data_IF_970875048423
#
_entry.id   IF_970875048423
#
_cell.length_a   1.000
_cell.length_b   1.000
_cell.length_c   1.000
_cell.angle_alpha   90.00
_cell.angle_beta   90.00
_cell.angle_gamma   90.00
#
_symmetry.space_group_name_H-M   'P 1'
#
loop_
_entity.id
_entity.type
_entity.pdbx_description
1 polymer ?
#
# COMPACT_ATOMS: atom_id res chain seq x y z
N UNK A 1 -17.77 17.25 1.52
CA UNK A 1 -17.19 16.36 1.18
C UNK A 1 -17.70 15.04 0.47
N UNK A 2 -18.15 14.42 -0.11
CA UNK A 2 -18.08 13.22 -0.48
C UNK A 2 -17.33 12.13 0.15
N UNK A 3 -17.55 11.43 0.96
CA UNK A 3 -16.29 10.61 1.69
C UNK A 3 -16.44 9.41 0.79
N UNK A 4 -17.59 8.48 0.16
CA UNK A 4 -17.43 7.49 -0.43
C UNK A 4 -16.66 7.66 -1.84
N UNK A 5 -16.62 8.47 -2.63
CA UNK A 5 -15.83 8.50 -4.21
C UNK A 5 -14.38 8.80 -3.97
N UNK A 6 -13.91 9.66 -2.50
CA UNK A 6 -13.20 9.58 -2.05
C UNK A 6 -11.91 8.34 -1.87
N UNK A 7 -12.78 7.58 -1.13
CA UNK A 7 -12.06 6.19 -0.40
C UNK A 7 -12.48 5.35 -1.35
N UNK A 8 -13.25 4.90 -2.35
CA UNK A 8 -13.03 4.38 -3.87
C UNK A 8 -12.28 5.11 -4.35
N UNK A 9 -11.44 6.05 -4.57
CA UNK A 9 -10.22 6.83 -5.64
C UNK A 9 -9.30 6.17 -5.01
N UNK A 10 -9.37 6.39 -3.29
CA UNK A 10 -7.64 6.07 -2.47
C UNK A 10 -7.33 4.74 -2.24
N UNK A 11 -8.63 3.93 -2.64
CA UNK A 11 -8.83 2.39 -2.48
C UNK A 11 -8.29 1.85 -3.33
N UNK A 12 -8.16 2.15 -4.50
CA UNK A 12 -7.41 1.99 -5.69
C UNK A 12 -6.20 2.71 -6.12
N UNK A 13 -6.34 3.80 -5.68
CA UNK A 13 -4.75 4.83 -5.96
C UNK A 13 -3.74 4.01 -5.15
N UNK A 14 -3.82 4.16 -3.68
CA UNK A 14 -2.82 3.64 -2.98
C UNK A 14 -2.03 2.39 -3.05
N UNK A 15 -3.29 0.93 -3.27
CA UNK A 15 -2.44 -0.41 -3.62
C UNK A 15 -2.07 -0.53 -4.53
N UNK A 16 -2.37 0.11 -5.76
CA UNK A 16 -1.23 0.11 -7.31
C UNK A 16 -0.44 1.11 -7.34
N UNK A 17 0.13 2.06 -6.28
CA UNK A 17 0.94 2.84 -6.15
C UNK A 17 1.75 1.99 -5.76
N UNK A 18 1.52 0.82 -4.18
CA UNK A 18 2.71 0.22 -3.58
C UNK A 18 3.29 -0.82 -4.55
N UNK A 19 2.28 -1.74 -5.26
CA UNK A 19 2.26 -2.55 -6.16
C UNK A 19 3.08 -2.46 -6.80
N UNK A 20 3.13 -0.81 -7.82
CA UNK A 20 3.87 -0.35 -8.65
C UNK A 20 5.13 -0.37 -8.53
N UNK A 21 5.62 0.27 -7.17
CA UNK A 21 6.42 0.21 -6.29
C UNK A 21 7.56 -0.36 -6.46
N UNK A 22 6.84 -1.66 -6.04
CA UNK A 22 7.51 -3.03 -5.23
C UNK A 22 7.75 -3.77 -6.94
N UNK A 23 6.88 -3.96 -7.47
CA UNK A 23 7.22 -4.27 -9.10
C UNK A 23 8.40 -4.06 -9.80
N UNK A 24 8.49 -2.08 -9.54
CA UNK A 24 9.78 -1.74 -10.61
C UNK A 24 11.10 -2.32 -9.67
N UNK A 25 10.95 -1.72 -8.34
CA UNK A 25 12.15 -2.45 -7.70
C UNK A 25 12.43 -3.83 -8.01
N UNK A 26 11.52 -4.93 -7.42
CA UNK A 26 12.25 -5.78 -7.93
C UNK A 26 12.35 -6.48 -9.42
N UNK A 27 12.16 -5.60 -10.29
CA UNK A 27 12.53 -5.44 -11.97
C UNK A 27 13.45 -4.78 -12.05
N UNK A 28 14.01 -3.90 -11.09
CA UNK A 28 15.32 -3.35 -11.54
C UNK A 28 16.46 -3.98 -10.85
N UNK A 29 16.32 -4.59 -9.86
CA UNK A 29 17.13 -5.53 -8.59
C UNK A 29 17.75 -6.80 -9.87
N UNK A 30 16.10 -7.39 -10.49
CA UNK A 30 16.90 -8.44 -10.74
C UNK A 30 17.31 -8.40 -12.66
N UNK A 31 16.88 -7.34 -13.32
CA UNK A 31 17.26 -7.32 -14.88
C UNK A 31 17.92 -5.78 -15.00
N UNK A 32 17.91 -4.78 -13.90
CA UNK A 32 18.67 -3.52 -14.39
C UNK A 32 20.06 -3.41 -14.08
N UNK A 33 20.44 -2.19 -14.34
CA UNK A 33 22.09 -1.85 -14.17
C UNK A 33 21.45 -0.95 -12.59
N UNK A 34 22.71 -0.29 -12.02
CA UNK A 34 22.84 0.12 -10.74
C UNK A 34 22.31 1.73 -10.80
N UNK A 35 22.51 1.90 -12.31
CA UNK A 35 21.66 3.76 -12.74
C UNK A 35 20.24 3.41 -12.14
N UNK A 36 19.70 1.98 -13.29
CA UNK A 36 18.12 1.50 -13.60
C UNK A 36 18.25 1.65 -11.73
N UNK A 37 18.62 1.12 -11.03
CA UNK A 37 18.13 0.91 -9.75
C UNK A 37 17.97 2.18 -8.76
N UNK A 38 19.28 3.12 -8.85
CA UNK A 38 19.12 4.63 -8.68
C UNK A 38 18.03 5.34 -9.27
N UNK A 39 17.95 5.36 -10.21
CA UNK A 39 16.30 6.18 -10.92
C UNK A 39 15.22 5.55 -10.42
N UNK A 40 15.02 4.82 -10.03
CA UNK A 40 13.58 4.08 -9.73
C UNK A 40 13.66 4.33 -8.03
N UNK A 41 14.99 3.69 -7.33
CA UNK A 41 14.38 4.44 -5.89
C UNK A 41 14.48 5.86 -5.96
N UNK A 42 15.33 6.66 -6.52
CA UNK A 42 14.76 8.41 -6.64
C UNK A 42 13.60 8.49 -7.21
N UNK A 43 12.98 7.92 -8.04
CA UNK A 43 11.07 8.20 -8.83
C UNK A 43 10.30 7.65 -7.37
N UNK A 44 11.02 6.21 -6.61
CA UNK A 44 9.65 6.30 -5.63
C UNK A 44 9.81 7.43 -4.42
N UNK A 45 11.05 7.71 -4.30
CA UNK A 45 10.97 9.04 -3.26
C UNK A 45 10.20 10.33 -3.75
N UNK A 46 10.76 10.51 -4.94
CA UNK A 46 10.07 11.85 -5.88
C UNK A 46 10.00 11.95 -7.06
N UNK A 47 8.82 11.37 -7.47
CA UNK A 47 7.64 12.33 -6.96
C UNK A 47 6.60 10.97 -6.20
N UNK A 48 7.11 9.67 -5.76
CA UNK A 48 6.31 8.57 -5.56
C UNK A 48 5.48 8.64 -4.34
N UNK A 49 6.67 8.96 -3.18
CA UNK A 49 5.78 9.47 -2.01
C UNK A 49 5.30 10.51 -1.97
N UNK A 50 4.72 11.52 -3.00
CA UNK A 50 4.64 12.50 -2.79
C UNK A 50 2.76 12.41 -2.92
N UNK A 51 2.70 10.84 -3.84
CA UNK A 51 1.03 10.55 -4.40
C UNK A 51 0.99 9.35 -3.38
N UNK A 52 1.66 8.85 -3.32
CA UNK A 52 1.46 7.97 -2.21
C UNK A 52 0.88 8.00 -0.95
N UNK A 53 1.43 9.21 -0.23
CA UNK A 53 1.29 9.59 1.40
C UNK A 53 -0.11 10.25 1.62
N UNK A 54 0.13 11.04 0.55
CA UNK A 54 -1.89 11.48 0.70
C UNK A 54 -3.06 10.33 0.31
N UNK A 55 -2.90 9.60 -1.07
CA UNK A 55 -3.79 8.22 -1.39
C UNK A 55 -3.64 7.46 0.15
N UNK A 56 -2.42 7.45 0.60
CA UNK A 56 -3.04 6.23 2.16
C UNK A 56 -3.44 7.27 3.30
N UNK A 57 -2.97 8.06 3.76
CA UNK A 57 -3.81 9.26 4.48
C UNK A 57 -5.25 8.97 4.11
N UNK A 58 -5.83 9.53 2.68
CA UNK A 58 -6.70 9.73 2.59
C UNK A 58 -7.79 8.56 2.55
N UNK A 59 -7.52 7.06 2.43
CA UNK A 59 -7.78 6.00 2.31
C UNK A 59 -7.95 5.48 3.75
N UNK A 60 -6.77 5.80 4.49
CA UNK A 60 -7.05 5.32 6.32
C UNK A 60 -8.50 6.59 6.46
N UNK A 61 -8.12 7.69 6.95
CA UNK A 61 -8.79 8.36 7.31
C UNK A 61 -10.70 8.36 7.08
N UNK A 62 -10.60 7.82 5.67
CA UNK A 62 -12.29 7.49 4.89
C UNK A 62 -12.86 6.41 5.01
N UNK A 63 -11.40 5.38 4.88
CA UNK A 63 -11.91 4.23 5.47
C UNK A 63 -12.49 4.02 7.13
N UNK A 64 -11.82 4.27 8.03
CA UNK A 64 -12.24 4.87 9.44
C UNK A 64 -13.38 5.60 9.66
N UNK A 65 -13.82 6.59 8.87
CA UNK A 65 -14.70 7.55 8.78
C UNK A 65 -16.24 6.50 8.54
N UNK A 66 -15.62 5.79 7.58
CA UNK A 66 -17.57 5.24 7.26
C UNK A 66 -17.40 3.64 7.53
N UNK A 67 -16.33 3.20 8.49
CA UNK A 67 -16.27 2.27 9.81
C UNK A 67 -16.99 1.80 10.30
N UNK A 68 -17.13 3.36 11.15
CA UNK A 68 -17.54 3.76 12.37
C UNK A 68 -18.86 3.20 12.88
N UNK A 69 -19.36 2.87 12.33
CA UNK A 69 -21.03 2.60 12.35
C UNK A 69 -21.35 0.96 12.32
N UNK A 70 -19.95 0.37 11.49
CA UNK A 70 -20.93 -1.01 10.76
C UNK A 70 -19.62 -1.89 11.62
N UNK A 71 -19.95 -2.96 12.12
CA UNK A 71 -19.87 -3.83 12.81
C UNK A 71 -19.67 -5.40 12.66
N UNK A 72 -18.85 -6.50 12.78
CA UNK A 72 -18.88 -7.59 12.55
C UNK A 72 -17.49 -8.32 12.35
N UNK A 73 -17.77 -9.74 11.82
CA UNK A 73 -15.66 -10.22 12.24
C UNK A 73 -14.79 -10.12 10.83
N UNK A 74 -15.51 -9.40 9.64
CA UNK A 74 -14.76 -8.92 8.46
C UNK A 74 -13.92 -7.49 8.87
N UNK A 75 -15.19 -6.74 9.40
CA UNK A 75 -14.59 -5.35 9.75
C UNK A 75 -13.95 -4.90 10.74
N UNK A 76 -13.96 -5.82 12.33
CA UNK A 76 -12.71 -5.95 12.86
C UNK A 76 -10.95 -6.41 12.60
N UNK A 77 -11.34 -7.40 11.77
CA UNK A 77 -10.30 -7.77 10.87
C UNK A 77 -9.07 -7.01 9.93
N UNK A 78 -10.08 -6.35 9.50
CA UNK A 78 -9.68 -4.90 8.26
C UNK A 78 -9.48 -4.24 9.43
N UNK A 79 -10.05 -3.21 10.54
CA UNK A 79 -9.59 -2.41 11.29
C UNK A 79 -8.37 -3.26 12.35
N UNK A 80 -7.73 -4.10 12.36
CA UNK A 80 -6.50 -4.53 13.22
C UNK A 80 -5.62 -4.62 12.45
N UNK A 81 -5.90 -4.31 10.94
CA UNK A 81 -5.13 -4.90 9.57
C UNK A 81 -4.32 -3.32 9.54
N UNK A 82 -5.25 -2.49 9.36
CA UNK A 82 -5.05 -0.71 8.75
C UNK A 82 -4.08 -0.27 9.69
N UNK A 83 -3.47 -0.52 11.02
CA UNK A 83 -2.34 0.54 11.57
C UNK A 83 -1.46 -0.98 11.27
N UNK A 84 -1.02 -1.83 11.06
CA UNK A 84 -0.09 -2.83 11.08
C UNK A 84 0.48 -2.05 9.84
N UNK A 85 -0.33 -2.04 8.82
CA UNK A 85 -0.20 -1.37 7.50
C UNK A 85 0.31 -0.10 7.12
N UNK A 86 -0.36 0.80 8.22
CA UNK A 86 0.46 2.32 7.93
C UNK A 86 1.72 1.79 9.03
N UNK A 87 1.62 1.56 10.24
CA UNK A 87 3.20 1.41 11.03
C UNK A 87 4.18 0.80 9.99
N UNK A 88 3.99 -0.10 9.14
CA UNK A 88 5.09 -1.34 8.56
C UNK A 88 5.60 -0.06 7.37
N UNK A 89 4.85 0.58 7.04
CA UNK A 89 4.79 1.52 5.67
C UNK A 89 5.68 2.77 5.97
N UNK A 90 5.34 3.48 7.08
CA UNK A 90 5.71 4.19 7.65
C UNK A 90 7.29 4.33 8.70
N UNK A 91 7.11 3.29 9.58
CA UNK A 91 8.33 3.10 10.43
C UNK A 91 9.46 2.60 9.37
N UNK A 92 9.10 1.57 8.85
CA UNK A 92 10.42 0.68 8.19
C UNK A 92 10.40 1.25 6.03
N UNK A 93 9.22 0.80 5.78
CA UNK A 93 9.32 1.16 4.43
C UNK A 93 10.08 2.49 3.85
N UNK A 94 9.50 3.68 4.69
CA UNK A 94 9.01 4.94 4.64
C UNK A 94 10.97 5.34 4.73
N UNK A 95 11.67 5.10 5.44
CA UNK A 95 13.01 5.17 5.97
C UNK A 95 13.51 4.52 5.08
N UNK A 96 13.59 3.01 4.56
CA UNK A 96 14.15 2.36 3.88
C UNK A 96 14.26 2.81 2.73
N UNK A 97 12.95 3.45 1.66
CA UNK A 97 13.29 3.99 0.63
C UNK A 97 14.03 5.41 0.81
N UNK A 98 13.93 6.01 1.74
CA UNK A 98 14.99 7.38 1.60
C UNK A 98 16.30 6.80 1.67
N UNK A 99 16.87 5.95 2.41
CA UNK A 99 17.95 5.73 2.75
C UNK A 99 18.30 4.84 1.38
N UNK A 100 17.84 4.21 0.72
CA UNK A 100 18.45 3.49 -0.33
C UNK A 100 18.31 4.57 -1.55
N UNK A 101 17.38 5.13 -1.83
CA UNK A 101 17.49 6.70 -3.00
C UNK A 101 19.16 7.53 -2.97
N UNK A 102 19.24 7.52 -1.51
CA UNK A 102 20.46 8.82 -1.42
C UNK A 102 21.48 7.40 -1.11
N UNK A 103 21.60 6.69 -1.07
CA UNK A 103 22.76 5.28 -1.04
C UNK A 103 22.98 5.31 -2.67
N UNK A 104 22.42 4.78 -3.35
CA UNK A 104 22.27 4.57 -4.61
C UNK A 104 22.41 5.71 -5.63
N UNK A 105 22.02 6.95 -5.44
CA UNK A 105 22.32 8.24 -5.59
C UNK A 105 24.01 8.34 -5.46
N UNK A 106 24.57 7.92 -4.54
CA UNK A 106 26.20 8.20 -3.90
C UNK A 106 26.56 6.84 -4.47
N UNK A 107 26.17 6.23 -5.95
CA UNK A 107 27.20 4.87 -6.51
C UNK A 107 26.81 3.68 -4.85
N UNK A 108 26.40 4.12 -3.91
CA UNK A 108 27.09 3.04 -3.06
C UNK A 108 26.24 1.62 -3.35
N UNK A 109 26.42 0.65 -3.53
CA UNK A 109 25.56 -0.85 -3.64
C UNK A 109 26.71 -1.87 -2.98
N UNK A 110 26.84 -1.28 -1.74
CA UNK A 110 27.88 -2.30 -0.74
C UNK A 110 26.88 -3.47 -0.20
N UNK A 111 27.21 -3.96 1.00
CA UNK A 111 26.38 -4.90 1.71
C UNK A 111 25.57 -4.24 2.87
N UNK A 112 25.85 -3.14 3.15
CA UNK A 112 24.78 -2.49 3.67
C UNK A 112 23.13 -1.49 2.82
N UNK A 113 23.69 -1.49 2.11
CA UNK A 113 22.83 -1.52 0.76
C UNK A 113 21.91 -2.45 0.37
N UNK A 114 22.25 -3.98 0.12
CA UNK A 114 21.44 -5.02 -0.27
C UNK A 114 20.87 -5.48 1.17
N UNK A 115 21.24 -4.77 2.42
CA UNK A 115 20.97 -5.73 3.42
C UNK A 115 19.78 -4.91 4.30
N UNK A 116 19.20 -3.33 3.69
CA UNK A 116 18.61 -2.63 4.04
C UNK A 116 17.07 -2.44 2.43
N UNK A 117 18.02 -2.80 1.49
CA UNK A 117 17.06 -3.46 0.34
C UNK A 117 16.40 -4.85 0.45
N UNK A 118 16.75 -5.72 1.28
CA UNK A 118 16.77 -7.25 1.68
C UNK A 118 15.03 -6.57 2.65
N UNK A 119 15.33 -6.07 3.59
CA UNK A 119 14.37 -5.54 4.25
C UNK A 119 12.96 -4.50 3.96
N UNK A 120 14.12 -4.05 2.84
CA UNK A 120 12.38 -2.81 2.00
C UNK A 120 11.57 -3.92 1.14
N UNK A 121 12.20 -4.95 0.26
CA UNK A 121 11.31 -5.80 -0.02
C UNK A 121 10.95 -6.75 1.03
N UNK A 122 11.07 -7.36 1.87
CA UNK A 122 10.17 -8.23 2.62
C UNK A 122 9.26 -7.36 3.06
N UNK A 123 9.47 -6.43 4.03
CA UNK A 123 8.67 -5.36 4.55
C UNK A 123 7.44 -4.72 3.04
N UNK A 124 7.69 -4.73 1.96
CA UNK A 124 7.17 -3.91 1.01
C UNK A 124 5.79 -5.29 0.43
N UNK A 125 6.50 -6.36 0.68
CA UNK A 125 6.09 -8.03 0.05
C UNK A 125 5.01 -7.93 1.11
N UNK A 126 4.97 -8.07 2.43
CA UNK A 126 4.32 -8.40 3.85
C UNK A 126 3.22 -6.93 3.83
N UNK A 127 3.57 -5.82 3.39
CA UNK A 127 2.26 -4.95 3.30
C UNK A 127 1.56 -5.12 2.25
N UNK A 128 1.99 -5.18 1.19
CA UNK A 128 1.23 -5.66 -0.08
C UNK A 128 0.15 -6.95 0.42
N UNK A 129 0.69 -7.95 1.33
CA UNK A 129 0.03 -8.98 1.17
C UNK A 129 -0.98 -8.55 2.33
N UNK A 130 -1.01 -7.75 3.27
CA UNK A 130 -1.80 -7.48 4.29
C UNK A 130 -2.98 -6.97 3.38
N UNK A 131 -2.49 -5.42 2.48
CA UNK A 131 -3.79 -4.37 1.66
C UNK A 131 -4.35 -5.53 0.57
N UNK A 132 -3.75 -6.31 0.37
CA UNK A 132 -4.54 -7.56 -0.94
C UNK A 132 -5.79 -7.83 0.13
N UNK A 133 -5.28 -8.50 1.16
CA UNK A 133 -6.56 -9.16 1.97
C UNK A 133 -7.38 -8.65 2.68
N UNK A 134 -6.97 -6.97 2.99
CA UNK A 134 -8.07 -5.53 3.32
C UNK A 134 -8.74 -5.37 2.23
N UNK A 135 -8.30 -5.25 1.06
CA UNK A 135 -8.92 -5.37 -0.56
C UNK A 135 -9.98 -6.74 -0.59
N UNK A 136 -9.65 -7.86 -0.29
CA UNK A 136 -10.37 -9.05 -0.46
C UNK A 136 -11.63 -8.90 0.72
N UNK A 137 -11.35 -8.76 1.80
CA UNK A 137 -12.20 -8.46 2.87
C UNK A 137 -13.28 -6.93 2.25
N UNK A 138 -12.78 -6.37 1.90
CA UNK A 138 -13.73 -5.19 1.46
C UNK A 138 -14.37 -5.76 0.07
N UNK A 139 -14.63 -6.31 -0.60
CA UNK A 139 -15.40 -6.83 -2.36
C UNK A 139 -15.77 -8.01 -1.33
N UNK A 140 -15.75 -8.87 -0.17
CA UNK A 140 -16.80 -9.74 -0.08
C UNK A 140 -17.75 -8.62 0.69
N UNK A 141 -17.69 -7.72 1.66
CA UNK A 141 -18.36 -7.02 2.21
C UNK A 141 -19.33 -6.10 1.47
N UNK A 142 -18.77 -5.83 -0.01
CA UNK A 142 -19.95 -4.94 -0.61
C UNK A 142 -20.53 -6.52 -1.51
N UNK A 143 -20.28 -7.71 -1.46
CA UNK A 143 -20.67 -8.45 -2.00
C UNK A 143 -21.96 -9.30 -1.50
N UNK A 144 -21.93 -9.11 -0.39
CA UNK A 144 -23.16 -9.09 0.83
C UNK A 144 -24.34 -8.60 1.21
N UNK A 145 -23.32 -7.29 0.15
CA UNK A 145 -24.81 -6.29 -0.01
C UNK A 145 -25.55 -6.61 -1.09
N UNK A 146 -25.91 -7.12 -1.60
CA UNK A 146 -27.10 -7.56 -2.57
C UNK A 146 -27.93 -8.03 -1.77
N UNK A 147 -29.02 -7.27 -1.62
CA UNK A 147 -30.60 -8.02 -0.73
C UNK A 147 -30.52 -8.94 -2.05
N UNK A 148 -30.88 -9.94 -1.26
CA UNK A 148 -31.63 -11.02 -2.38
C UNK A 148 -33.13 -10.04 -2.54
N UNK A 149 -33.19 -10.62 -4.36
CA UNK A 149 -34.07 -9.63 -4.64
C UNK A 149 -35.17 -10.32 -3.94
N UNK A 150 -36.36 -9.82 -3.13
CA UNK A 150 -37.27 -11.10 -2.53
C UNK A 150 -37.93 -11.41 -3.40
N UNK A 151 -38.13 -12.34 -2.92
CA UNK A 151 -39.23 -13.71 -3.88
C UNK A 151 -40.14 -13.44 -3.00
N UNK A 152 -41.23 -13.00 -3.61
CA UNK A 152 -42.35 -12.87 -3.02
C UNK A 152 -43.53 -11.10 -2.82
N UNK A 153 -44.19 -11.37 -4.21
CA UNK A 153 -44.67 -10.38 -4.07
C UNK A 153 -45.89 -11.16 -5.08
N UNK A 154 -47.02 -12.11 -4.60
CA UNK A 154 -48.34 -12.45 -4.91
C UNK A 154 -48.50 -12.70 -6.67
#
# INVERSE_FOLDING_TARGET
MNLKPLHLAAGVLAPLCIASFFVATVAAELFGTPQTVATVKALIVTPGLWILLPAMAALGASGFALGRSRHGRLVDAKRRRMPIVAANGLLVLLPCAIVLARWAAAGRFDAGFYAVQALELAAGATNLALMFASLRDGLQLAGRRRPAVAAGAR
#
